data_IF_953900582564
#
_entry.id   IF_953900582564
#
_cell.length_a   1.000
_cell.length_b   1.000
_cell.length_c   1.000
_cell.angle_alpha   90.00
_cell.angle_beta   90.00
_cell.angle_gamma   90.00
#
_symmetry.space_group_name_H-M   'P 1'
#
loop_
_entity.id
_entity.type
_entity.pdbx_description
1 polymer ?
#
# COMPACT_ATOMS: atom_id res chain seq x y z
N UNK A 1 -15.06 0.29 -19.17
CA UNK A 1 -15.42 0.70 -17.61
C UNK A 1 -14.15 0.93 -17.09
N UNK A 2 -14.13 1.74 -16.21
CA UNK A 2 -13.02 2.35 -15.90
C UNK A 2 -12.61 1.15 -15.01
N UNK A 3 -11.57 0.76 -14.70
CA UNK A 3 -10.98 0.16 -13.82
C UNK A 3 -10.16 0.59 -12.75
N UNK A 4 -10.48 0.43 -10.80
CA UNK A 4 -9.51 1.07 -10.02
C UNK A 4 -7.95 0.36 -10.10
N UNK A 5 -7.52 0.18 -11.11
CA UNK A 5 -6.14 -0.76 -11.37
C UNK A 5 -5.33 0.24 -12.07
N UNK A 6 -4.17 0.55 -11.62
CA UNK A 6 -3.07 1.40 -12.32
C UNK A 6 -1.96 0.33 -12.33
N UNK A 7 -1.80 0.25 -13.54
CA UNK A 7 -0.56 -0.32 -14.05
C UNK A 7 1.11 0.05 -14.11
N UNK A 8 1.73 -0.90 -13.18
CA UNK A 8 3.12 -0.72 -13.19
C UNK A 8 4.11 -0.52 -14.47
N UNK A 9 4.60 0.49 -14.60
CA UNK A 9 4.84 0.82 -16.31
C UNK A 9 6.75 0.96 -15.77
N UNK A 10 7.10 0.77 -14.42
CA UNK A 10 8.58 0.49 -13.96
C UNK A 10 8.75 -0.13 -13.26
N UNK A 11 9.85 -0.95 -12.84
CA UNK A 11 10.32 -1.48 -11.98
C UNK A 11 11.58 -1.59 -11.48
N UNK A 12 12.15 -2.18 -10.17
CA UNK A 12 13.14 -1.68 -9.60
C UNK A 12 14.64 -2.67 -10.93
N UNK A 13 15.33 -2.70 -10.85
CA UNK A 13 16.45 -3.18 -12.04
C UNK A 13 16.53 -4.41 -11.31
N UNK A 14 16.48 -4.83 -10.18
CA UNK A 14 17.29 -6.09 -9.25
C UNK A 14 16.68 -6.34 -8.02
N UNK A 15 16.93 -6.95 -7.34
CA UNK A 15 16.31 -7.98 -6.06
C UNK A 15 17.68 -8.89 -5.72
N UNK A 16 18.28 -7.59 -4.74
CA UNK A 16 19.30 -8.42 -3.68
C UNK A 16 18.86 -9.47 -3.01
N UNK A 17 19.74 -10.61 -2.76
CA UNK A 17 19.58 -11.71 -1.86
C UNK A 17 21.03 -11.82 -1.27
N UNK A 18 20.83 -12.45 -0.29
CA UNK A 18 22.11 -12.77 0.56
C UNK A 18 21.37 -13.82 1.26
N UNK A 19 22.50 -15.29 1.64
CA UNK A 19 22.05 -16.02 2.24
C UNK A 19 22.25 -16.08 3.43
N UNK A 20 21.18 -16.23 4.60
CA UNK A 20 21.80 -15.82 5.85
C UNK A 20 21.43 -16.96 6.95
N UNK A 21 22.11 -17.00 7.91
CA UNK A 21 21.46 -18.08 9.22
C UNK A 21 20.24 -17.41 10.22
N UNK A 22 19.71 -16.59 10.29
CA UNK A 22 18.96 -15.49 10.64
C UNK A 22 17.58 -16.71 10.65
N UNK A 23 17.08 -17.12 11.21
CA UNK A 23 16.03 -18.06 11.20
C UNK A 23 14.25 -17.74 11.20
N UNK A 24 14.32 -16.25 12.08
CA UNK A 24 13.30 -15.76 11.84
C UNK A 24 12.32 -13.93 11.87
N UNK A 25 11.67 -13.73 11.27
CA UNK A 25 11.78 -12.83 10.94
C UNK A 25 11.34 -11.38 11.83
N UNK A 26 11.31 -11.90 12.70
CA UNK A 26 11.17 -10.76 14.18
C UNK A 26 12.47 -10.02 14.54
N UNK A 27 13.62 -11.06 14.25
CA UNK A 27 15.28 -10.86 14.41
C UNK A 27 15.33 -9.75 13.54
N UNK A 28 15.19 -10.17 12.17
CA UNK A 28 15.47 -9.77 11.23
C UNK A 28 14.70 -8.52 10.95
N UNK A 29 13.60 -7.89 11.78
CA UNK A 29 13.15 -6.87 11.81
C UNK A 29 13.47 -5.40 12.91
N UNK A 30 14.32 -6.27 13.34
CA UNK A 30 15.06 -5.67 14.52
C UNK A 30 16.53 -4.89 14.36
N UNK A 31 17.09 -5.63 13.20
CA UNK A 31 18.72 -5.25 12.80
C UNK A 31 18.40 -4.60 11.74
N UNK A 32 17.47 -5.23 10.84
CA UNK A 32 17.63 -4.18 9.46
C UNK A 32 16.18 -3.63 9.71
N UNK A 33 15.72 -2.05 9.42
CA UNK A 33 15.13 -1.10 9.34
C UNK A 33 15.23 -0.75 8.36
N UNK A 34 13.90 0.25 8.01
CA UNK A 34 13.94 0.68 6.39
C UNK A 34 13.88 0.38 5.39
N UNK A 35 14.52 -0.49 5.06
CA UNK A 35 14.63 -1.39 3.85
C UNK A 35 13.79 -2.61 3.04
N UNK A 36 13.17 -2.50 2.39
CA UNK A 36 12.04 -3.88 1.72
C UNK A 36 12.95 -4.58 1.75
N UNK A 37 12.09 -5.48 2.98
CA UNK A 37 13.22 -6.93 2.85
C UNK A 37 12.21 -7.98 2.54
N UNK A 38 12.14 -9.45 2.79
CA UNK A 38 12.01 -10.59 2.80
C UNK A 38 12.53 -11.91 3.18
N UNK A 39 12.09 -12.49 3.98
CA UNK A 39 13.54 -13.83 4.16
C UNK A 39 12.35 -15.04 3.99
N UNK A 40 12.83 -15.76 3.01
CA UNK A 40 12.22 -16.93 2.93
C UNK A 40 12.98 -18.14 2.24
N UNK A 41 13.26 -19.43 3.38
CA UNK A 41 14.08 -20.46 2.76
C UNK A 41 15.85 -20.22 3.32
N UNK A 42 16.43 -19.40 4.25
CA UNK A 42 16.85 -19.13 4.91
C UNK A 42 17.76 -17.74 3.54
N UNK A 43 17.02 -17.31 2.73
CA UNK A 43 17.63 -16.33 1.73
C UNK A 43 16.61 -14.70 2.33
N UNK A 44 17.39 -13.76 2.12
CA UNK A 44 17.10 -12.36 2.52
C UNK A 44 16.97 -12.15 1.20
N UNK A 45 15.84 -11.64 1.13
CA UNK A 45 15.52 -10.71 -0.42
C UNK A 45 14.82 -9.43 0.08
N UNK A 46 15.55 -8.22 -0.86
CA UNK A 46 15.34 -6.94 -0.35
C UNK A 46 16.00 -6.26 -1.94
N UNK A 47 15.47 -5.25 -1.61
CA UNK A 47 15.68 -3.77 -2.34
C UNK A 47 16.54 -2.57 -1.42
N UNK A 48 17.73 -2.39 -2.00
CA UNK A 48 18.47 -1.57 -1.07
C UNK A 48 19.94 -2.07 -1.58
N UNK A 49 20.88 -1.16 -0.62
CA UNK A 49 22.36 -1.63 -0.75
C UNK A 49 22.72 -2.72 -0.19
N UNK A 50 23.38 -3.03 -1.29
CA UNK A 50 23.57 -5.06 -0.85
C UNK A 50 24.98 -4.89 0.65
N UNK A 51 25.82 -3.77 0.55
CA UNK A 51 27.16 -3.58 1.42
C UNK A 51 27.01 -3.01 2.65
N UNK A 52 25.58 -2.02 2.73
CA UNK A 52 24.97 -1.82 3.81
C UNK A 52 24.28 -2.90 4.87
N UNK A 53 23.85 -3.84 3.78
CA UNK A 53 22.95 -4.90 4.94
C UNK A 53 23.67 -5.86 5.10
N UNK A 54 24.80 -6.00 3.90
CA UNK A 54 25.57 -6.98 4.62
C UNK A 54 26.45 -6.72 5.79
N UNK A 55 26.94 -5.50 6.03
CA UNK A 55 28.12 -4.92 7.28
C UNK A 55 26.79 -5.02 8.46
N UNK A 56 25.53 -4.60 8.33
CA UNK A 56 24.75 -5.07 9.31
C UNK A 56 24.92 -6.08 9.97
N UNK A 57 24.94 -7.27 8.81
CA UNK A 57 24.26 -8.84 9.34
C UNK A 57 26.09 -9.19 9.89
N UNK A 58 26.81 -8.78 9.11
CA UNK A 58 28.19 -8.98 10.48
C UNK A 58 28.58 -8.63 11.37
N UNK A 59 28.36 -7.36 11.70
CA UNK A 59 28.28 -6.73 12.81
C UNK A 59 27.38 -6.96 14.05
N UNK A 60 26.25 -8.05 13.73
CA UNK A 60 25.40 -8.60 14.14
C UNK A 60 25.70 -10.28 14.51
N UNK A 61 26.47 -10.51 13.56
CA UNK A 61 27.76 -12.11 14.14
C UNK A 61 26.74 -12.88 13.11
N UNK A 62 26.11 -12.57 12.38
CA UNK A 62 25.33 -13.57 11.27
C UNK A 62 25.84 -13.84 10.21
N UNK A 63 26.08 -15.26 10.08
CA UNK A 63 27.29 -16.35 9.09
C UNK A 63 26.04 -15.52 7.81
N UNK A 64 26.64 -14.61 7.22
CA UNK A 64 25.88 -14.22 5.33
C UNK A 64 26.91 -14.22 4.13
N UNK A 65 26.69 -14.70 2.95
CA UNK A 65 26.63 -14.60 1.51
C UNK A 65 26.16 -14.21 1.04
N UNK A 66 26.78 -13.25 0.35
CA UNK A 66 26.27 -12.51 -1.06
C UNK A 66 25.85 -13.21 -1.78
N UNK A 67 24.69 -13.33 -2.81
CA UNK A 67 24.21 -14.21 -3.94
C UNK A 67 24.36 -13.69 -4.72
N UNK A 68 24.61 -13.62 -6.16
CA UNK A 68 24.03 -13.11 -7.37
C UNK A 68 22.35 -12.68 -7.20
N UNK A 69 22.72 -11.29 -7.65
CA UNK A 69 21.42 -10.42 -7.83
C UNK A 69 20.23 -10.58 -8.78
N UNK A 70 19.25 -11.00 -8.82
CA UNK A 70 18.12 -11.45 -9.44
C UNK A 70 17.30 -10.49 -10.31
N UNK A 71 17.69 -10.18 -11.29
CA UNK A 71 17.28 -9.04 -12.93
C UNK A 71 15.97 -9.01 -12.02
N UNK A 72 14.94 -8.25 -11.87
CA UNK A 72 13.81 -8.04 -12.15
C UNK A 72 13.24 -7.74 -14.53
N UNK A 73 12.47 -8.72 -14.47
CA UNK A 73 11.62 -8.57 -15.55
C UNK A 73 10.76 -9.37 -15.83
N UNK A 74 9.48 -9.28 -17.07
CA UNK A 74 8.61 -9.64 -17.27
C UNK A 74 8.21 -11.29 -16.68
N UNK A 75 9.25 -12.01 -17.01
CA UNK A 75 9.15 -13.28 -16.98
C UNK A 75 9.85 -13.77 -15.37
N UNK A 76 10.07 -13.11 -14.40
CA UNK A 76 11.04 -13.16 -13.38
C UNK A 76 9.40 -12.95 -12.35
N UNK A 77 8.78 -11.43 -12.65
CA UNK A 77 8.14 -11.13 -12.09
C UNK A 77 6.69 -12.17 -11.84
N UNK A 78 7.14 -13.07 -12.85
CA UNK A 78 5.99 -14.41 -12.70
C UNK A 78 6.31 -15.35 -11.29
N UNK A 79 7.65 -15.89 -11.97
CA UNK A 79 8.09 -16.60 -10.74
C UNK A 79 8.20 -16.36 -9.54
N UNK A 80 8.57 -14.58 -9.38
CA UNK A 80 9.24 -14.41 -7.78
C UNK A 80 7.56 -13.40 -7.13
N UNK A 81 6.38 -13.60 -7.72
CA UNK A 81 5.95 -12.89 -7.52
C UNK A 81 5.87 -12.57 -5.90
N UNK A 82 5.47 -13.50 -4.84
CA UNK A 82 5.65 -13.73 -3.64
C UNK A 82 6.51 -12.80 -3.02
N UNK A 83 7.19 -12.87 -3.46
CA UNK A 83 8.56 -11.80 -2.94
C UNK A 83 8.27 -10.67 -3.09
N UNK A 84 8.63 -10.44 -4.05
CA UNK A 84 7.88 -9.43 -5.04
C UNK A 84 7.05 -8.80 -4.71
N UNK A 85 5.99 -8.98 -4.44
CA UNK A 85 4.72 -8.66 -3.96
C UNK A 85 4.47 -7.58 -1.92
N UNK A 86 5.57 -8.54 -1.34
CA UNK A 86 5.70 -8.19 -0.11
C UNK A 86 6.97 -7.12 -0.03
N UNK A 87 7.94 -7.16 -0.89
CA UNK A 87 9.01 -6.03 -1.40
C UNK A 87 8.12 -4.79 -1.86
N UNK A 88 7.22 -5.08 -2.68
CA UNK A 88 6.50 -3.97 -3.18
C UNK A 88 5.82 -3.35 -1.76
N UNK A 89 4.75 -3.89 -1.29
CA UNK A 89 3.95 -3.76 0.75
C UNK A 89 5.08 -2.71 0.48
N UNK A 90 6.48 -3.20 1.02
CA UNK A 90 6.90 -3.20 2.07
C UNK A 90 7.76 -1.14 1.59
N UNK A 91 7.61 -1.24 0.56
CA UNK A 91 8.38 0.17 -0.09
C UNK A 91 6.84 1.49 -0.09
N UNK A 92 5.90 0.68 -0.76
CA UNK A 92 4.65 1.29 -0.78
C UNK A 92 4.32 1.67 0.68
N UNK A 93 4.17 1.26 1.87
CA UNK A 93 4.67 1.42 3.09
C UNK A 93 4.98 2.26 3.83
N UNK A 94 6.48 2.14 3.71
CA UNK A 94 7.39 3.38 3.92
C UNK A 94 6.87 4.84 2.99
N UNK A 95 6.72 5.03 1.49
CA UNK A 95 6.33 5.69 0.86
C UNK A 95 5.07 6.94 1.36
N UNK A 96 3.71 5.72 1.51
CA UNK A 96 2.61 6.15 2.21
C UNK A 96 2.65 7.13 3.88
N UNK A 97 3.80 6.48 4.62
CA UNK A 97 4.40 7.37 5.55
C UNK A 97 4.82 8.27 5.54
N UNK A 98 5.90 8.55 4.27
CA UNK A 98 5.94 9.78 4.18
C UNK A 98 5.35 10.67 3.43
N UNK A 99 4.44 10.43 2.95
CA UNK A 99 3.45 11.03 2.30
C UNK A 99 2.10 11.82 3.02
N UNK A 100 2.61 11.21 4.65
CA UNK A 100 1.82 11.70 5.86
C UNK A 100 0.41 10.72 6.49
N UNK A 101 0.76 9.51 5.57
CA UNK A 101 -0.58 8.73 5.68
C UNK A 101 -0.14 7.48 7.17
N UNK A 102 -1.31 7.71 7.50
CA UNK A 102 -1.18 6.19 8.83
C UNK A 102 -1.82 5.06 8.33
N UNK A 103 -1.15 4.15 8.62
CA UNK A 103 -0.97 2.59 7.83
C UNK A 103 -1.88 1.82 9.62
N UNK A 104 -2.75 1.07 9.69
CA UNK A 104 -3.17 0.35 10.17
C UNK A 104 -3.72 -0.83 9.47
N UNK A 105 -3.22 -2.29 9.87
CA UNK A 105 -3.22 -3.66 8.47
C UNK A 105 -2.83 -3.26 7.14
N UNK A 106 -4.28 -3.62 6.53
CA UNK A 106 -3.98 -3.13 5.41
C UNK A 106 -4.23 -1.66 4.96
N UNK A 107 -5.25 -0.85 5.86
CA UNK A 107 -5.88 0.13 5.86
C UNK A 107 -5.11 1.24 6.05
N UNK A 108 -5.14 2.59 5.06
CA UNK A 108 -4.28 3.65 4.81
C UNK A 108 -5.45 4.58 4.83
N UNK A 109 -5.31 5.56 5.93
CA UNK A 109 -5.76 7.09 5.79
C UNK A 109 -4.62 8.16 6.48
N UNK A 110 -5.44 9.67 6.25
CA UNK A 110 -4.35 10.26 6.15
C UNK A 110 -4.64 10.60 7.92
N UNK A 111 -3.33 10.67 8.90
CA UNK A 111 -3.48 11.11 10.05
C UNK A 111 -2.77 12.30 10.58
N UNK A 112 -3.25 13.86 10.39
CA UNK A 112 -2.56 14.91 11.38
C UNK A 112 -1.79 15.68 9.81
N UNK A 113 -2.02 16.99 10.23
CA UNK A 113 -1.39 18.03 9.78
C UNK A 113 -0.07 17.95 9.77
N UNK A 114 0.01 18.05 8.09
CA UNK A 114 1.49 18.78 7.43
C UNK A 114 1.40 19.64 6.99
N UNK A 115 2.51 20.63 6.39
CA UNK A 115 2.57 21.37 5.34
C UNK A 115 1.30 21.72 4.78
N UNK A 116 0.98 21.00 4.43
CA UNK A 116 -0.23 20.61 3.51
C UNK A 116 -1.55 20.80 3.80
N UNK A 117 -2.19 20.88 5.35
CA UNK A 117 -3.05 21.42 5.91
C UNK A 117 -3.80 19.86 6.77
N UNK A 118 -5.41 20.74 7.35
CA UNK A 118 -6.11 19.88 7.69
C UNK A 118 -6.56 18.01 6.96
N UNK A 119 -6.19 17.43 7.30
CA UNK A 119 -7.66 16.18 6.32
C UNK A 119 -8.86 16.62 6.08
N UNK A 120 -9.64 16.24 5.33
CA UNK A 120 -10.95 16.97 5.28
C UNK A 120 -11.62 15.79 6.57
N UNK A 121 -12.50 16.29 7.27
CA UNK A 121 -12.95 15.24 8.08
C UNK A 121 -14.35 15.70 7.41
N UNK A 122 -14.76 14.36 6.55
CA UNK A 122 -16.26 14.11 6.39
C UNK A 122 -17.69 14.56 7.39
N UNK A 123 -17.04 13.91 8.74
CA UNK A 123 -18.09 14.85 9.91
C UNK A 123 -17.38 14.48 11.17
N UNK A 124 -17.65 15.42 12.33
CA UNK A 124 -17.37 14.75 13.80
C UNK A 124 -18.95 14.79 14.10
N UNK A 125 -18.77 13.44 14.81
CA UNK A 125 -20.27 13.20 15.44
C UNK A 125 -20.52 13.24 17.27
N UNK A 126 -20.84 14.33 16.97
CA UNK A 126 -20.85 15.13 18.67
C UNK A 126 -21.54 14.21 19.77
N UNK A 127 -22.75 13.31 19.12
CA UNK A 127 -23.78 12.54 20.02
C UNK A 127 -22.88 11.45 19.83
N UNK A 128 -21.91 10.21 19.00
CA UNK A 128 -21.50 9.43 19.09
C UNK A 128 -19.87 9.39 19.48
N UNK A 129 -19.18 10.74 19.73
CA UNK A 129 -18.12 10.83 19.76
C UNK A 129 -16.89 10.53 19.11
N UNK A 130 -17.12 10.40 17.79
CA UNK A 130 -16.03 9.64 16.61
C UNK A 130 -16.34 10.81 15.72
N UNK A 131 -14.98 10.54 15.06
CA UNK A 131 -14.65 11.14 13.42
C UNK A 131 -14.74 10.43 12.74
N UNK A 132 -15.05 10.59 11.53
CA UNK A 132 -15.36 10.14 9.92
C UNK A 132 -13.87 10.83 8.92
N UNK A 133 -13.04 9.94 9.01
CA UNK A 133 -12.14 9.88 8.06
C UNK A 133 -11.68 9.14 6.69
N UNK A 134 -11.95 10.02 5.77
CA UNK A 134 -11.29 9.53 4.12
C UNK A 134 -10.50 8.38 4.83
N UNK A 135 -10.47 7.36 3.67
CA UNK A 135 -9.23 6.02 3.30
C UNK A 135 -9.23 5.17 1.95
N UNK A 136 -8.13 4.52 2.26
CA UNK A 136 -8.75 3.33 0.95
C UNK A 136 -7.68 2.29 1.21
N UNK A 137 -8.23 1.12 0.60
CA UNK A 137 -7.79 -0.08 0.98
C UNK A 137 -6.64 -0.46 -0.64
N UNK A 138 -5.46 -0.52 -0.23
CA UNK A 138 -4.68 -0.76 -1.47
C UNK A 138 -4.23 -2.18 -1.83
N UNK A 139 -4.10 -3.01 -3.10
CA UNK A 139 -3.67 -4.07 -2.91
C UNK A 139 -2.89 -4.42 -4.64
N UNK A 140 -1.60 -4.95 -3.80
CA UNK A 140 -0.72 -5.57 -5.34
C UNK A 140 -1.57 -6.41 -6.15
N UNK A 141 -1.76 -6.47 -7.60
CA UNK A 141 -2.30 -7.91 -8.49
C UNK A 141 -1.49 -8.37 -9.31
N UNK A 142 -0.91 -9.30 -9.88
CA UNK A 142 -0.72 -10.21 -11.28
C UNK A 142 -1.69 -10.65 -11.73
N UNK A 143 -1.95 -10.07 -12.82
CA UNK A 143 -3.18 -10.27 -14.05
C UNK A 143 -2.58 -9.83 -15.01
N UNK A 144 -2.50 -11.20 -16.22
CA UNK A 144 -2.03 -11.53 -17.33
C UNK A 144 -0.32 -11.13 -17.62
N UNK A 145 0.50 -11.58 -16.69
CA UNK A 145 1.74 -10.94 -16.19
C UNK A 145 2.14 -9.56 -15.87
N UNK A 146 1.12 -8.69 -15.76
CA UNK A 146 1.31 -7.58 -15.79
C UNK A 146 1.07 -7.20 -13.89
N UNK A 147 1.77 -6.11 -13.34
CA UNK A 147 1.58 -5.42 -11.94
C UNK A 147 0.61 -4.17 -12.11
N UNK A 148 -0.09 -4.76 -11.32
CA UNK A 148 -1.22 -3.31 -10.96
C UNK A 148 -1.60 -3.14 -9.62
N UNK A 149 -1.56 -1.82 -9.04
CA UNK A 149 -1.84 -1.15 -7.91
C UNK A 149 -3.51 -0.85 -7.96
N UNK A 150 -4.20 -1.76 -7.25
CA UNK A 150 -5.62 -1.18 -6.88
C UNK A 150 -6.01 -0.67 -5.80
N UNK A 151 -6.65 0.73 -6.08
CA UNK A 151 -6.99 1.45 -4.80
C UNK A 151 -8.50 1.58 -4.46
N UNK A 152 -8.86 0.99 -3.69
CA UNK A 152 -10.04 0.95 -2.85
C UNK A 152 -10.69 2.02 -1.76
N UNK A 153 -11.50 3.37 -2.46
CA UNK A 153 -12.20 4.09 -1.64
C UNK A 153 -13.02 3.35 -0.56
N UNK A 154 -12.99 3.80 1.05
CA UNK A 154 -12.92 3.13 1.99
C UNK A 154 -13.54 4.57 3.30
N UNK A 155 -13.96 4.30 4.49
CA UNK A 155 -14.01 5.17 5.67
C UNK A 155 -13.71 4.36 6.37
N UNK A 156 -13.17 5.56 7.55
CA UNK A 156 -12.79 4.82 9.21
C UNK A 156 -12.89 5.69 10.11
N UNK A 157 -13.59 5.50 11.02
CA UNK A 157 -14.13 6.18 12.33
C UNK A 157 -12.91 6.25 13.05
N UNK A 158 -12.81 7.26 14.26
CA UNK A 158 -11.53 7.27 14.65
C UNK A 158 -11.96 8.18 16.34
N UNK A 159 -11.27 7.79 17.46
CA UNK A 159 -12.13 8.01 18.51
C UNK A 159 -11.43 9.58 18.96
N UNK A 160 -10.26 9.68 18.78
CA UNK A 160 -9.35 10.81 18.82
C UNK A 160 -9.09 11.62 17.22
N UNK A 161 -9.37 11.44 16.69
CA UNK A 161 -8.88 11.74 15.13
C UNK A 161 -7.64 11.14 14.74
N UNK A 162 -7.10 9.56 15.07
CA UNK A 162 -6.01 9.17 15.14
C UNK A 162 -5.74 7.76 15.22
N UNK A 163 -6.26 7.06 16.41
CA UNK A 163 -7.08 5.96 16.40
C UNK A 163 -7.76 5.35 15.75
N UNK A 164 -7.80 4.23 14.69
CA UNK A 164 -8.79 3.54 14.21
C UNK A 164 -9.57 3.01 15.34
N UNK A 165 -10.49 3.36 15.22
CA UNK A 165 -11.16 2.66 16.01
C UNK A 165 -11.42 0.49 15.74
N UNK A 166 -10.23 0.25 16.52
CA UNK A 166 -10.77 -1.35 16.18
C UNK A 166 -11.72 -1.88 17.58
N UNK A 167 -12.97 -2.08 17.31
CA UNK A 167 -13.83 -2.72 18.35
C UNK A 167 -12.95 -3.73 18.82
N UNK A 168 -12.94 -3.98 20.24
CA UNK A 168 -12.10 -5.41 20.95
C UNK A 168 -13.62 -6.15 20.81
N UNK A 169 -14.79 -5.69 20.66
CA UNK A 169 -15.46 -6.64 20.91
C UNK A 169 -15.98 -7.99 19.43
N UNK A 170 -16.00 -8.72 20.13
CA UNK A 170 -16.10 -10.17 18.33
C UNK A 170 -17.40 -9.75 18.78
N UNK A 171 -17.84 -9.29 17.54
CA UNK A 171 -19.16 -9.31 16.64
C UNK A 171 -19.66 -7.80 16.93
N UNK A 172 -18.90 -6.58 17.17
CA UNK A 172 -19.02 -5.34 16.60
C UNK A 172 -18.60 -5.06 15.26
N UNK A 173 -19.16 -6.05 13.88
CA UNK A 173 -19.04 -5.81 12.86
C UNK A 173 -20.07 -4.05 12.29
N UNK A 174 -20.67 -3.49 12.94
CA UNK A 174 -21.44 -2.46 12.86
C UNK A 174 -20.89 -1.35 13.74
N UNK A 175 -20.15 -0.13 12.51
CA UNK A 175 -20.41 0.58 11.88
C UNK A 175 -19.76 0.92 10.22
N UNK A 176 -19.63 -0.22 9.99
CA UNK A 176 -18.58 -0.32 8.41
C UNK A 176 -20.03 -0.69 7.43
N UNK A 177 -20.91 -1.12 7.62
CA UNK A 177 -21.89 -1.73 7.10
C UNK A 177 -22.79 -1.11 6.34
N UNK A 178 -23.97 -0.28 7.44
CA UNK A 178 -24.85 0.59 7.02
C UNK A 178 -24.81 1.68 6.60
N UNK A 179 -23.50 2.16 7.88
CA UNK A 179 -23.48 3.45 7.08
C UNK A 179 -22.36 3.74 6.09
N UNK A 180 -21.44 2.86 6.03
CA UNK A 180 -20.56 3.13 4.66
C UNK A 180 -21.18 3.32 3.46
N UNK A 181 -21.92 2.54 3.00
CA UNK A 181 -22.91 2.04 1.71
C UNK A 181 -23.43 3.77 1.30
N UNK A 182 -24.00 4.49 2.40
CA UNK A 182 -24.68 6.07 2.40
C UNK A 182 -23.39 7.02 1.80
N UNK A 183 -22.12 6.86 2.30
CA UNK A 183 -21.02 7.87 2.59
C UNK A 183 -20.13 7.01 1.91
N UNK A 184 -19.98 5.85 1.04
CA UNK A 184 -19.29 5.87 -0.54
C UNK A 184 -19.57 6.18 -1.28
N UNK A 185 -20.91 6.73 -1.46
CA UNK A 185 -21.63 7.25 -2.69
C UNK A 185 -20.09 8.59 -2.90
N UNK A 186 -20.11 9.57 -2.07
CA UNK A 186 -19.44 10.75 -1.64
C UNK A 186 -17.57 10.28 -2.12
N UNK A 187 -17.19 9.30 -1.90
CA UNK A 187 -16.05 8.93 -2.12
C UNK A 187 -15.58 8.39 -3.28
N UNK A 188 -16.44 8.37 -4.19
CA UNK A 188 -15.76 7.63 -5.73
C UNK A 188 -15.00 9.18 -6.30
N UNK A 189 -15.51 10.34 -6.10
CA UNK A 189 -14.55 11.18 -6.98
C UNK A 189 -12.98 11.40 -6.22
N UNK A 190 -12.76 10.69 -5.21
CA UNK A 190 -11.82 10.92 -4.26
C UNK A 190 -10.42 9.65 -5.00
N UNK A 191 -10.78 8.96 -5.60
CA UNK A 191 -9.60 7.91 -6.14
C UNK A 191 -8.89 9.13 -7.28
N UNK A 192 -9.43 10.17 -7.91
CA UNK A 192 -8.92 10.72 -8.82
C UNK A 192 -7.93 12.14 -7.60
N UNK A 193 -8.18 12.31 -6.42
CA UNK A 193 -7.79 12.93 -5.39
C UNK A 193 -6.67 12.08 -4.79
N UNK A 194 -7.01 10.99 -4.33
CA UNK A 194 -5.60 10.04 -3.86
C UNK A 194 -4.83 9.74 -5.11
N UNK A 195 -4.98 9.84 -6.34
CA UNK A 195 -4.22 9.97 -7.15
C UNK A 195 -3.50 11.15 -7.65
N UNK A 196 -3.79 12.21 -7.50
CA UNK A 196 -3.06 13.67 -7.52
C UNK A 196 -2.21 14.16 -6.16
N UNK A 197 -2.43 13.33 -5.38
CA UNK A 197 -1.81 13.41 -3.71
C UNK A 197 -0.53 12.64 -4.28
N UNK A 198 -0.77 11.39 -4.51
CA UNK A 198 0.10 10.20 -4.34
C UNK A 198 1.03 10.34 -5.77
N UNK A 199 0.33 11.09 -6.64
CA UNK A 199 1.49 11.06 -8.16
C UNK A 199 2.07 12.29 -8.52
N UNK A 200 3.68 12.09 -9.28
CA UNK A 200 3.86 13.69 -9.94
C UNK A 200 3.85 13.55 -11.39
N UNK A 201 4.80 14.01 -11.86
CA UNK A 201 4.86 14.05 -13.36
C UNK A 201 4.91 12.65 -13.83
N UNK A 202 5.42 11.78 -13.26
CA UNK A 202 5.97 10.87 -13.93
C UNK A 202 4.62 9.56 -13.55
N UNK A 203 4.30 9.63 -12.56
CA UNK A 203 3.32 8.83 -12.23
C UNK A 203 2.89 8.64 -10.47
N UNK A 204 2.50 7.44 -10.06
CA UNK A 204 3.18 7.23 -8.44
C UNK A 204 4.51 6.66 -8.77
N UNK A 205 5.92 7.74 -8.12
CA UNK A 205 6.51 6.94 -8.32
C UNK A 205 6.85 6.64 -6.99
N UNK A 206 7.17 5.65 -6.27
CA UNK A 206 7.36 4.54 -5.54
C UNK A 206 9.03 4.95 -4.60
N UNK A 207 9.77 5.09 -4.07
CA UNK A 207 10.86 5.38 -4.55
C UNK A 207 11.64 3.94 -3.52
N UNK A 208 12.82 3.42 -4.36
CA UNK A 208 13.53 2.41 -3.98
C UNK A 208 14.71 2.86 -3.68
N UNK A 209 15.52 2.88 -2.34
CA UNK A 209 16.84 2.88 -2.18
C UNK A 209 18.13 2.40 -2.92
N UNK A 210 18.74 3.44 -3.48
CA UNK A 210 19.57 2.83 -4.24
C UNK A 210 19.39 2.17 -5.48
N UNK A 211 18.35 2.13 -5.90
CA UNK A 211 17.75 1.51 -7.48
C UNK A 211 16.62 2.61 -7.84
N UNK A 212 16.47 2.40 -8.99
CA UNK A 212 15.10 2.69 -9.77
C UNK A 212 14.09 3.22 -9.13
N UNK A 213 12.61 3.40 -9.40
CA UNK A 213 11.34 3.92 -8.57
C UNK A 213 10.59 2.75 -9.23
N UNK A 214 9.57 1.55 -8.01
CA UNK A 214 8.45 1.60 -8.76
C UNK A 214 7.51 2.31 -8.93
N UNK A 215 6.97 2.35 -10.31
CA UNK A 215 6.64 3.71 -10.99
C UNK A 215 4.84 3.06 -11.30
N UNK A 216 4.06 3.51 -11.10
CA UNK A 216 2.72 3.31 -11.08
C UNK A 216 2.01 4.68 -11.87
N UNK A 217 1.18 3.90 -12.80
CA UNK A 217 0.60 5.04 -14.12
C UNK A 217 -0.34 6.07 -13.04
N UNK A 218 -0.14 7.21 -13.64
CA UNK A 218 -1.26 7.92 -12.82
C UNK A 218 -2.86 8.27 -13.34
N UNK A 219 -3.03 7.23 -14.30
CA UNK A 219 -4.85 7.08 -15.01
C UNK A 219 -5.20 5.86 -14.93
N UNK A 220 -6.44 5.44 -14.68
CA UNK A 220 -7.23 4.65 -14.38
C UNK A 220 -7.18 3.67 -16.25
N UNK A 221 -7.15 2.83 -16.21
CA UNK A 221 -6.80 2.13 -17.95
C UNK A 221 -8.64 1.96 -17.78
N UNK A 222 -8.84 1.92 -19.28
CA UNK A 222 -9.96 1.42 -19.77
C UNK A 222 -9.86 0.00 -20.11
N UNK A 223 -9.44 -1.17 -19.41
CA UNK A 223 -8.64 -2.21 -19.81
C UNK A 223 -10.17 -2.76 -20.49
N UNK A 224 -10.25 -3.18 -21.71
CA UNK A 224 -11.28 -4.11 -22.40
C UNK A 224 -10.90 -5.63 -22.52
N UNK A 225 -9.23 -5.93 -21.56
CA UNK A 225 -8.88 -7.03 -21.39
C UNK A 225 -9.13 -7.60 -20.07
N UNK A 226 -9.41 -6.75 -19.25
CA UNK A 226 -9.79 -6.65 -18.05
C UNK A 226 -11.02 -7.58 -17.56
N UNK A 227 -11.71 -8.46 -18.77
CA UNK A 227 -12.94 -8.87 -18.41
C UNK A 227 -13.03 -9.83 -16.99
N UNK A 228 -13.24 -9.81 -15.64
CA UNK A 228 -13.50 -10.29 -14.88
C UNK A 228 -13.69 -10.10 -13.62
N UNK A 229 -13.47 -8.47 -13.57
CA UNK A 229 -13.96 -7.79 -11.82
C UNK A 229 -15.26 -7.17 -12.47
N UNK A 230 -16.56 -7.56 -12.21
CA UNK A 230 -17.42 -6.77 -11.87
C UNK A 230 -17.66 -6.12 -11.00
N UNK A 231 -17.23 -4.48 -11.39
CA UNK A 231 -17.83 -3.72 -10.29
C UNK A 231 -19.29 -2.84 -10.05
N UNK A 232 -19.89 -3.41 -8.89
CA UNK A 232 -21.59 -3.49 -8.94
C UNK A 232 -21.42 -2.15 -9.23
N UNK A 233 -21.88 -1.34 -9.89
CA UNK A 233 -22.31 -0.10 -10.01
C UNK A 233 -23.49 0.07 -8.97
N UNK A 234 -23.11 -0.01 -7.58
CA UNK A 234 -24.10 0.31 -6.86
C UNK A 234 -25.23 2.49 -7.19
N UNK A 235 -26.06 2.12 -7.70
CA UNK A 235 -27.00 3.22 -7.66
C UNK A 235 -26.31 4.74 -7.24
N UNK A 236 -25.84 5.76 -8.04
CA UNK A 236 -25.07 7.27 -7.86
C UNK A 236 -27.07 7.75 -6.95
N UNK A 237 -26.88 7.95 -5.74
CA UNK A 237 -27.76 8.94 -5.42
C UNK A 237 -27.53 10.15 -4.94
N UNK A 238 -28.17 11.34 -5.17
CA UNK A 238 -28.08 12.24 -5.07
C UNK A 238 -28.07 13.13 -3.72
N UNK A 239 -27.25 13.81 -3.33
CA UNK A 239 -27.31 14.47 -1.36
C UNK A 239 -29.04 15.29 -1.66
N UNK A 240 -29.35 15.44 -2.83
CA UNK A 240 -30.50 16.88 -2.29
C UNK A 240 -31.70 15.68 -2.58
N UNK A 241 -31.49 14.01 -2.91
CA UNK A 241 -32.78 13.38 -2.29
C UNK A 241 -32.86 12.68 -0.51
N UNK A 242 -32.23 13.19 -0.12
CA UNK A 242 -32.35 12.54 1.43
C UNK A 242 -32.43 13.80 2.37
N UNK A 243 -32.70 15.26 2.15
CA UNK A 243 -32.74 15.98 3.10
C UNK A 243 -34.10 15.89 3.32
#
# INVERSE_FOLDING_TARGET
MMTNLLHAIEFPEKMNVIQTDIENYKELNKIIKGVPKHLKSKKLFFLGDVGEIYKILEENTYKSEILEPIRINVQLISEYWDILRVLFYNAMKSFLREKGFYLHKNLVYMVRQNEFGETPLIRKNNENNYYIHERFEYKLHLIDKKVFLSLTPRIVLTWDKRGSIISEVDGSRFYTFQGSNRWNSVTRNMLEVWIGFLSDENGIAIPIPNENSLIFESKFLNVSSAKGIKIEKKRQVSLNEYW
#
